data_IF_526005298751
#
_entry.id   IF_526005298751
#
_cell.length_a   1.000
_cell.length_b   1.000
_cell.length_c   1.000
_cell.angle_alpha   90.00
_cell.angle_beta   90.00
_cell.angle_gamma   90.00
#
_symmetry.space_group_name_H-M   'P 1'
#
loop_
_entity.id
_entity.type
_entity.pdbx_description
1 polymer ?
#
# COMPACT_ATOMS: atom_id res chain seq x y z
N UNK A 1 6.37 -3.22 5.07
CA UNK A 1 7.62 -3.66 5.25
C UNK A 1 8.93 -3.88 4.44
N UNK A 2 9.29 -4.98 4.82
CA UNK A 2 10.75 -5.37 4.07
C UNK A 2 10.44 -6.25 4.09
N UNK A 3 11.33 -6.71 2.79
CA UNK A 3 11.66 -8.31 1.89
C UNK A 3 11.92 -9.09 2.79
N UNK A 4 11.53 -10.64 3.22
CA UNK A 4 12.43 -11.48 3.89
C UNK A 4 12.65 -12.44 3.36
N UNK A 5 13.82 -13.13 3.54
CA UNK A 5 14.55 -14.41 3.13
C UNK A 5 13.66 -15.93 2.45
N UNK A 6 13.40 -15.83 1.43
CA UNK A 6 12.74 -16.95 0.96
C UNK A 6 11.06 -16.64 0.17
N UNK A 7 11.13 -15.03 0.25
CA UNK A 7 9.53 -14.79 -0.48
C UNK A 7 10.14 -13.96 -1.16
N UNK A 8 8.82 -14.03 -2.55
CA UNK A 8 8.81 -12.93 -3.36
C UNK A 8 7.90 -11.96 -2.87
N UNK A 9 8.22 -10.86 -3.67
CA UNK A 9 7.65 -9.28 -3.62
C UNK A 9 6.10 -9.37 -3.46
N UNK A 10 5.21 -10.41 -4.20
CA UNK A 10 4.35 -10.60 -4.25
C UNK A 10 3.76 -10.82 -2.89
N UNK A 11 4.64 -12.28 -2.04
CA UNK A 11 4.21 -12.66 -1.45
C UNK A 11 4.52 -11.61 0.17
N UNK A 12 5.50 -10.90 -0.17
CA UNK A 12 5.56 -9.79 1.13
C UNK A 12 4.67 -9.32 1.36
N UNK A 13 3.89 -8.62 0.18
CA UNK A 13 2.89 -7.62 0.04
C UNK A 13 1.57 -8.14 0.83
N UNK A 14 1.44 -9.37 0.39
CA UNK A 14 0.26 -10.49 1.40
C UNK A 14 0.48 -10.94 2.64
N UNK A 15 1.58 -10.64 2.99
CA UNK A 15 1.90 -10.76 4.70
C UNK A 15 1.86 -10.30 5.16
N UNK A 16 2.54 -8.68 4.86
CA UNK A 16 2.83 -7.56 5.37
C UNK A 16 1.41 -6.79 5.24
N UNK A 17 0.44 -6.79 4.70
CA UNK A 17 -0.56 -6.46 4.47
C UNK A 17 -1.77 -6.91 5.39
N UNK A 18 -1.68 -8.24 5.81
CA UNK A 18 -1.99 -9.46 6.52
C UNK A 18 -1.84 -8.84 8.04
N UNK A 19 -0.50 -9.38 7.96
CA UNK A 19 0.32 -8.78 9.65
C UNK A 19 -0.30 -7.78 9.99
N UNK A 20 -0.27 -6.19 9.36
CA UNK A 20 -0.25 -4.92 9.88
C UNK A 20 -2.15 -4.75 9.92
N UNK A 21 -2.65 -5.15 8.97
CA UNK A 21 -4.29 -4.73 9.00
C UNK A 21 -5.28 -5.58 8.76
N UNK A 22 -4.79 -7.08 8.81
CA UNK A 22 -5.61 -8.14 9.10
C UNK A 22 -6.55 -8.93 7.90
N UNK A 23 -6.11 -8.05 6.57
CA UNK A 23 -6.94 -8.42 5.30
C UNK A 23 -6.01 -9.06 4.45
N UNK A 24 -7.08 -9.72 3.73
CA UNK A 24 -6.20 -10.35 2.31
C UNK A 24 -6.82 -9.99 0.88
N UNK A 25 -5.62 -9.57 0.08
CA UNK A 25 -5.29 -9.20 -1.38
C UNK A 25 -5.20 -10.11 -2.27
N UNK A 26 -5.30 -9.88 -3.53
CA UNK A 26 -5.18 -10.41 -4.48
C UNK A 26 -4.71 -9.60 -5.69
N UNK A 27 -4.95 -10.30 -7.18
CA UNK A 27 -4.38 -8.74 -8.05
C UNK A 27 -2.91 -7.93 -7.75
N UNK A 28 -2.14 -8.83 -7.20
CA UNK A 28 -0.68 -7.77 -6.86
C UNK A 28 -0.34 -7.61 -8.36
N UNK A 29 -0.02 -5.83 -8.78
CA UNK A 29 0.41 -5.82 -9.91
C UNK A 29 1.70 -4.76 -9.32
N UNK A 30 3.06 -4.88 -10.48
CA UNK A 30 3.77 -4.27 -9.88
C UNK A 30 3.39 -2.87 -10.60
N UNK A 31 4.26 -1.77 -9.72
CA UNK A 31 3.71 -0.43 -9.69
C UNK A 31 4.47 0.54 -10.43
N UNK A 32 5.96 0.14 -9.61
CA UNK A 32 7.34 1.64 -9.67
C UNK A 32 8.30 1.22 -8.55
N UNK A 33 8.95 1.43 -8.90
CA UNK A 33 10.00 1.33 -7.80
C UNK A 33 10.51 3.33 -7.44
N UNK A 34 10.91 2.83 -5.80
CA UNK A 34 11.86 4.47 -5.61
C UNK A 34 13.13 4.03 -4.72
N UNK A 35 14.09 4.87 -5.06
CA UNK A 35 15.12 5.01 -3.87
C UNK A 35 14.82 6.00 -2.42
N UNK A 36 15.01 5.26 -1.22
CA UNK A 36 14.67 5.75 -0.21
C UNK A 36 15.59 5.78 0.37
N UNK A 37 16.15 6.93 0.86
CA UNK A 37 17.74 7.27 1.61
C UNK A 37 18.05 7.10 2.84
N UNK A 38 16.90 6.24 3.76
CA UNK A 38 17.01 6.25 5.06
C UNK A 38 16.04 5.09 5.43
N UNK A 39 16.08 3.90 5.51
CA UNK A 39 17.93 3.47 5.89
C UNK A 39 18.43 2.85 4.59
N UNK A 40 18.01 3.80 3.28
CA UNK A 40 19.07 3.49 2.30
C UNK A 40 18.26 2.11 1.47
N UNK A 41 17.04 2.18 1.48
CA UNK A 41 16.29 0.85 1.29
C UNK A 41 15.51 1.35 -0.32
N UNK A 42 15.30 0.31 -1.49
CA UNK A 42 14.59 0.71 -2.33
C UNK A 42 12.82 0.11 -2.13
N UNK A 43 12.18 1.15 -2.38
CA UNK A 43 10.68 1.00 -2.51
C UNK A 43 9.84 0.17 -3.51
N UNK A 44 9.78 -0.79 -3.27
CA UNK A 44 9.01 -1.29 -4.73
C UNK A 44 7.30 -1.31 -4.10
N UNK A 45 6.71 -0.38 -5.37
CA UNK A 45 5.35 -0.21 -5.16
C UNK A 45 4.36 -1.26 -5.79
N UNK A 46 3.27 -1.59 -5.14
CA UNK A 46 2.19 -2.74 -6.20
C UNK A 46 0.81 -1.92 -5.83
N UNK A 47 -0.07 -2.29 -6.92
CA UNK A 47 -1.07 -2.31 -6.39
C UNK A 47 -2.15 -3.92 -6.33
N UNK A 48 -3.07 -3.95 -5.06
CA UNK A 48 -3.47 -4.97 -5.02
C UNK A 48 -5.18 -5.09 -4.87
N UNK A 49 -6.35 -5.59 -5.07
CA UNK A 49 -7.49 -5.60 -4.57
C UNK A 49 -7.60 -6.55 -3.46
N UNK A 50 -8.52 -5.62 -2.75
CA UNK A 50 -9.23 -6.32 -1.49
C UNK A 50 -10.11 -7.65 -1.85
N UNK A 51 -9.69 -8.94 -0.92
CA UNK A 51 -10.07 -10.05 -1.19
C UNK A 51 -10.87 -10.87 -0.31
N UNK A 52 -10.76 -10.69 0.63
CA UNK A 52 -11.50 -10.85 2.34
C UNK A 52 -11.14 -10.28 3.84
N UNK A 53 -11.61 -10.23 4.62
CA UNK A 53 -11.34 -9.71 5.89
C UNK A 53 -11.79 -9.19 6.66
N UNK A 54 -11.37 -8.23 7.87
CA UNK A 54 -11.69 -7.33 8.59
C UNK A 54 -10.80 -6.07 8.71
N UNK A 55 -10.51 -4.77 8.76
CA UNK A 55 -9.97 -4.40 9.62
C UNK A 55 -9.42 -4.66 11.07
N UNK A 56 -8.38 -5.17 11.18
CA UNK A 56 -7.53 -5.31 12.29
C UNK A 56 -6.36 -5.29 12.49
N UNK A 57 -6.30 -4.16 13.70
CA UNK A 57 -4.57 -3.23 13.41
C UNK A 57 -3.81 -3.77 14.33
N UNK A 58 -2.40 -4.46 13.88
CA UNK A 58 -1.39 -4.39 15.35
C UNK A 58 -0.77 -3.28 14.91
N UNK A 59 -0.73 -2.81 16.40
CA UNK A 59 -1.11 -1.51 17.58
C UNK A 59 0.97 -1.24 17.78
N UNK A 60 1.28 -2.59 17.05
CA UNK A 60 2.84 -2.27 16.96
C UNK A 60 3.15 -1.21 15.98
N UNK A 61 3.03 -1.55 14.81
CA UNK A 61 3.56 -0.65 13.73
C UNK A 61 2.67 0.46 13.37
N UNK A 62 1.49 0.13 13.01
CA UNK A 62 0.22 0.74 12.88
C UNK A 62 -0.85 1.79 13.56
N UNK A 63 -0.57 3.11 13.71
CA UNK A 63 -1.95 3.27 15.20
C UNK A 63 -3.30 3.38 14.49
N UNK A 64 -3.73 3.44 13.06
CA UNK A 64 -5.07 3.21 12.82
C UNK A 64 -4.74 2.87 11.21
N UNK A 65 -6.41 2.24 10.48
CA UNK A 65 -6.15 2.11 8.93
C UNK A 65 -7.43 1.91 8.93
N UNK A 66 -8.53 2.79 8.09
CA UNK A 66 -9.81 2.62 7.08
C UNK A 66 -10.09 2.83 5.93
N UNK A 67 -10.77 2.30 5.60
CA UNK A 67 -11.15 2.80 3.81
C UNK A 67 -11.56 4.21 4.19
N UNK A 68 -11.16 4.77 2.65
CA UNK A 68 -11.05 5.98 2.06
C UNK A 68 -11.77 5.60 0.65
N UNK A 69 -12.93 6.55 0.34
CA UNK A 69 -13.05 7.26 -1.44
C UNK A 69 -12.45 8.15 -1.31
N UNK A 70 -11.98 8.33 -2.89
CA UNK A 70 -11.66 9.35 -3.65
C UNK A 70 -11.82 10.63 -3.16
N UNK A 71 -12.97 10.87 -2.78
CA UNK A 71 -13.65 12.16 -2.78
C UNK A 71 -13.66 12.63 -0.77
N UNK A 72 -13.20 11.57 -0.56
CA UNK A 72 -12.90 11.46 1.37
C UNK A 72 -11.26 10.83 1.68
N UNK A 73 -10.36 11.16 1.18
CA UNK A 73 -9.01 10.71 1.44
C UNK A 73 -8.81 12.10 2.82
N UNK A 74 -8.17 11.21 3.84
CA UNK A 74 -7.24 12.26 4.48
C UNK A 74 -6.20 13.00 4.47
N UNK A 75 -5.13 13.67 5.30
CA UNK A 75 -4.13 13.94 4.65
C UNK A 75 -3.43 13.07 4.15
N UNK A 76 -2.65 12.96 2.92
CA UNK A 76 -1.73 12.35 2.18
C UNK A 76 -0.67 12.41 2.41
N UNK A 77 0.43 11.37 2.03
CA UNK A 77 1.88 12.19 1.80
C UNK A 77 2.24 13.24 0.75
N UNK A 78 3.35 13.46 1.00
CA UNK A 78 4.00 14.52 -0.34
C UNK A 78 4.71 14.06 -1.39
N UNK A 79 3.83 14.75 -2.48
CA UNK A 79 4.15 14.57 -4.16
C UNK A 79 5.71 14.03 -4.23
N UNK A 80 6.60 13.88 -3.61
CA UNK A 80 7.57 13.20 -3.67
C UNK A 80 7.63 11.50 -3.34
N UNK A 81 6.80 11.64 -2.98
CA UNK A 81 7.04 9.85 -2.39
C UNK A 81 5.95 9.14 -3.28
N UNK A 82 6.84 7.68 -3.36
CA UNK A 82 5.95 6.18 -4.19
C UNK A 82 4.30 6.19 -3.81
N UNK A 83 4.26 6.47 -2.44
CA UNK A 83 3.11 6.25 -1.62
C UNK A 83 2.10 7.31 -2.36
N UNK A 84 2.48 8.12 -2.72
CA UNK A 84 1.86 9.90 -3.28
C UNK A 84 1.44 9.39 -4.59
N UNK A 85 2.57 8.95 -5.42
CA UNK A 85 2.29 8.89 -6.76
C UNK A 85 1.03 7.76 -6.76
N UNK A 86 1.22 6.67 -6.15
CA UNK A 86 0.35 5.40 -6.28
C UNK A 86 -1.14 6.19 -5.80
N UNK A 87 -1.10 6.50 -4.70
CA UNK A 87 -2.35 7.22 -4.41
C UNK A 87 -2.83 7.83 -5.79
N UNK A 88 -2.02 9.05 -6.42
CA UNK A 88 -2.23 10.06 -7.09
C UNK A 88 -2.92 9.32 -8.61
N UNK A 89 -2.06 8.02 -8.94
CA UNK A 89 -2.67 7.24 -9.95
C UNK A 89 -4.00 6.59 -9.94
N UNK A 90 -4.03 6.41 -8.30
CA UNK A 90 -5.80 5.85 -8.09
C UNK A 90 -6.79 6.71 -7.95
N UNK A 91 -6.87 7.90 -7.74
CA UNK A 91 -7.66 9.22 -8.33
C UNK A 91 -7.90 9.38 -9.90
N UNK A 92 -6.65 9.47 -10.14
CA UNK A 92 -6.59 9.55 -11.60
C UNK A 92 -7.39 8.47 -12.45
N UNK A 93 -7.45 6.76 -12.11
CA UNK A 93 -8.17 5.81 -12.85
C UNK A 93 -9.57 5.73 -12.52
N UNK A 94 -9.69 6.23 -11.31
CA UNK A 94 -11.35 6.17 -10.49
C UNK A 94 -11.97 6.96 -10.59
N UNK A 95 -11.19 8.48 -10.71
CA UNK A 95 -12.06 9.85 -11.08
C UNK A 95 -13.23 9.38 -12.03
N UNK A 96 -14.56 9.62 -12.28
CA UNK A 96 -14.97 10.03 -13.19
C UNK A 96 -14.54 11.30 -13.76
N UNK A 97 -13.77 11.15 -14.86
CA UNK A 97 -13.34 12.18 -15.67
C UNK A 97 -15.17 12.31 -16.42
N UNK A 98 -15.49 13.37 -16.07
CA UNK A 98 -16.27 13.91 -17.12
C UNK A 98 -15.50 15.03 -17.78
#
# INVERSE_FOLDING_TARGET
GFVEPGETLEQAVMREIHEEVGIKVHHIHYFGSQHWPFPQSLMIAFTAEYLNGKITIDHREIEDANWFTIENLPPIPSKMSISRRLIDWFIEKHSKVK
#
